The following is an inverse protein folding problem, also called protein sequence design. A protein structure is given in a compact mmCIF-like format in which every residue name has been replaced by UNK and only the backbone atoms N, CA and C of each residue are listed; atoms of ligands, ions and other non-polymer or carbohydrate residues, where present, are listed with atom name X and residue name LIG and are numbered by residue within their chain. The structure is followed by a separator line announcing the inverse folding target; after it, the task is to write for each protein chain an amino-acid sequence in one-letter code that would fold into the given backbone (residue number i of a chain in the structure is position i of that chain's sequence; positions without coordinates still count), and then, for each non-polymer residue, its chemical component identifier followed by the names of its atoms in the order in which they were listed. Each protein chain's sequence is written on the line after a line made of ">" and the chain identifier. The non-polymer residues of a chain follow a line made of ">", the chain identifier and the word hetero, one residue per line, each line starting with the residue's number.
data_IF_805239564946
#
_entry.id   IF_805239564946
#
_cell.length_a   1.000
_cell.length_b   1.000
_cell.length_c   1.000
_cell.angle_alpha   90.00
_cell.angle_beta   90.00
_cell.angle_gamma   90.00
#
_symmetry.space_group_name_H-M   'P 1'
#
loop_
_entity.id
_entity.type
_entity.pdbx_description
1 polymer ?
#
# COMPACT_ATOMS: atom_id res chain seq x y z
N UNK A 1 -2.78 -2.37 2.39
CA UNK A 1 -3.75 -1.72 1.54
C UNK A 1 -5.58 -0.95 1.94
N UNK A 2 -5.77 -0.57 2.54
CA UNK A 2 -7.45 0.03 3.03
C UNK A 2 -8.33 0.91 2.01
N UNK A 3 -9.39 0.32 2.04
CA UNK A 3 -10.59 0.80 1.03
C UNK A 3 -11.73 1.50 1.98
N UNK A 4 -12.02 2.83 1.90
CA UNK A 4 -13.27 3.21 3.02
C UNK A 4 -13.86 3.71 2.24
N UNK A 5 -15.11 3.84 2.33
CA UNK A 5 -16.50 5.00 2.19
C UNK A 5 -16.25 6.66 2.94
N UNK A 6 -15.59 6.46 4.01
CA UNK A 6 -15.38 7.86 4.86
C UNK A 6 -14.36 7.64 5.70
N UNK A 7 -13.85 8.48 6.66
CA UNK A 7 -13.17 8.39 7.50
C UNK A 7 -12.71 7.22 8.19
N UNK A 8 -11.69 7.20 9.16
CA UNK A 8 -11.21 6.16 9.69
C UNK A 8 -9.66 5.48 8.82
N UNK A 9 -9.72 5.45 8.15
CA UNK A 9 -8.99 4.46 6.58
C UNK A 9 -7.63 4.80 7.41
N UNK A 10 -7.11 5.78 8.71
CA UNK A 10 -5.79 6.07 8.69
C UNK A 10 -5.30 5.03 9.95
N UNK A 11 -6.20 5.21 10.62
CA UNK A 11 -6.19 4.28 12.06
C UNK A 11 -6.57 2.80 11.79
N UNK A 12 -6.83 2.79 10.71
CA UNK A 12 -6.92 1.17 10.42
C UNK A 12 -5.67 0.87 10.05
N UNK A 13 -4.91 1.42 9.05
CA UNK A 13 -4.05 1.43 7.76
C UNK A 13 -2.61 1.35 9.38
N UNK A 14 -2.37 2.02 10.18
CA UNK A 14 -1.36 2.70 11.52
C UNK A 14 -1.76 0.77 12.11
N UNK A 15 -2.81 0.70 12.76
CA UNK A 15 -3.01 -0.35 12.98
C UNK A 15 -2.28 -1.90 12.42
N UNK A 16 -2.29 -1.75 11.29
CA UNK A 16 -1.72 -3.19 10.26
C UNK A 16 -0.65 -2.39 10.12
N UNK A 17 0.07 -1.39 10.03
CA UNK A 17 1.71 -1.30 10.09
C UNK A 17 2.23 -1.48 11.55
N UNK A 18 1.73 -1.65 12.44
CA UNK A 18 2.60 -2.23 13.59
C UNK A 18 2.59 -3.38 13.92
N UNK A 19 1.63 -3.94 13.18
CA UNK A 19 1.48 -5.54 13.34
C UNK A 19 2.97 -6.21 12.25
N UNK A 20 2.92 -5.30 11.17
CA UNK A 20 3.63 -5.86 10.10
C UNK A 20 5.02 -5.69 10.23
N UNK A 21 5.53 -4.25 11.32
CA UNK A 21 6.58 -3.78 11.80
C UNK A 21 7.35 -4.74 12.79
N UNK A 22 6.06 -5.20 13.88
CA UNK A 22 6.71 -6.35 15.13
C UNK A 22 7.07 -7.53 14.77
N UNK A 23 6.52 -8.03 12.91
CA UNK A 23 6.73 -9.25 12.42
C UNK A 23 8.31 -8.87 11.36
N UNK A 24 8.91 -7.82 11.35
CA UNK A 24 10.31 -7.85 11.00
C UNK A 24 9.24 -7.65 8.91
N UNK A 25 8.62 -7.41 9.13
CA UNK A 25 7.75 -6.69 7.39
C UNK A 25 8.59 -5.83 6.73
N UNK A 26 9.21 -5.87 5.78
CA UNK A 26 9.47 -4.82 4.85
C UNK A 26 8.07 -3.50 4.48
N UNK A 27 7.56 -2.91 4.57
CA UNK A 27 6.81 -2.00 4.26
C UNK A 27 6.76 -1.34 3.26
N UNK A 28 6.79 -1.06 1.50
CA UNK A 28 6.19 -0.32 0.77
C UNK A 28 5.66 0.83 0.76
N UNK A 29 5.93 1.81 0.95
CA UNK A 29 5.42 3.43 0.89
C UNK A 29 4.67 3.60 -0.34
N UNK A 30 4.12 4.45 -0.65
CA UNK A 30 3.51 5.25 -2.00
C UNK A 30 3.80 6.51 -1.78
N UNK A 31 3.41 7.56 -2.82
CA UNK A 31 3.02 8.83 -2.73
C UNK A 31 1.97 9.42 -2.00
N UNK A 32 0.93 8.79 -1.05
CA UNK A 32 0.24 8.96 -0.37
C UNK A 32 0.04 7.62 0.95
N UNK A 33 -0.80 7.57 1.66
CA UNK A 33 -1.30 6.80 2.38
C UNK A 33 -1.70 5.97 1.47
N UNK A 34 -1.44 4.42 1.56
CA UNK A 34 -2.05 3.65 0.84
C UNK A 34 -3.56 3.38 1.12
N UNK A 35 -4.35 3.91 0.44
CA UNK A 35 -5.83 4.42 1.00
C UNK A 35 -6.57 4.38 -0.37
N UNK A 36 -7.81 3.91 -0.59
CA UNK A 36 -8.89 4.19 -1.62
C UNK A 36 -9.75 4.64 -1.20
N UNK A 37 -10.82 5.22 -1.44
CA UNK A 37 -12.51 5.89 -1.30
C UNK A 37 -13.23 5.63 -2.46
N UNK A 38 -14.03 4.38 -1.93
CA UNK A 38 -15.11 3.97 -2.42
C UNK A 38 -16.21 3.90 -1.37
N UNK A 39 -17.36 4.33 -2.14
CA UNK A 39 -18.83 3.80 -1.65
C UNK A 39 -19.76 2.70 -2.00
N UNK A 40 -19.40 2.36 -3.24
CA UNK A 40 -19.98 1.00 -3.66
C UNK A 40 -19.05 0.62 -4.60
N UNK A 41 -19.23 -0.65 -4.77
CA UNK A 41 -18.07 -1.58 -5.78
C UNK A 41 -18.14 -0.99 -7.15
N UNK A 42 -16.98 -0.69 -7.59
CA UNK A 42 -16.10 -0.08 -8.57
C UNK A 42 -16.50 1.35 -8.33
N UNK A 43 -17.01 2.17 -7.13
CA UNK A 43 -16.43 3.91 -6.75
C UNK A 43 -14.95 4.00 -6.22
N UNK A 44 -13.97 3.01 -6.17
CA UNK A 44 -12.80 3.24 -6.32
C UNK A 44 -12.09 3.78 -7.58
N UNK A 45 -12.72 3.24 -8.75
CA UNK A 45 -11.73 3.47 -10.07
C UNK A 45 -12.17 5.12 -10.26
N UNK A 46 -13.24 5.76 -9.25
CA UNK A 46 -13.17 7.27 -9.59
C UNK A 46 -11.98 7.63 -9.02
N UNK A 47 -11.97 7.08 -8.01
CA UNK A 47 -10.45 7.98 -6.68
C UNK A 47 -9.48 8.16 -7.91
N UNK A 48 -9.27 8.80 -8.23
CA UNK A 48 -8.13 9.37 -8.96
C UNK A 48 -7.13 9.53 -8.36
N UNK A 49 -6.44 9.93 -6.87
CA UNK A 49 -5.65 10.08 -6.21
C UNK A 49 -5.38 8.39 -5.76
N UNK A 50 -6.30 8.29 -5.08
CA UNK A 50 -6.20 6.17 -5.13
C UNK A 50 -5.81 5.83 -5.80
N UNK A 51 -6.31 5.84 -7.17
CA UNK A 51 -5.58 5.17 -8.50
C UNK A 51 -3.78 5.53 -8.57
N UNK A 52 -3.74 6.60 -8.56
CA UNK A 52 -2.37 7.17 -8.70
C UNK A 52 -1.30 6.64 -7.39
N UNK A 53 -2.15 6.66 -6.17
CA UNK A 53 -1.27 6.19 -5.10
C UNK A 53 -1.54 5.12 -5.07
N UNK A 54 -1.98 3.62 -5.90
CA UNK A 54 -1.93 2.27 -5.74
C UNK A 54 -0.78 2.35 -7.01
N UNK A 55 -0.72 2.95 -8.34
CA UNK A 55 -0.14 3.03 -9.02
C UNK A 55 1.66 3.06 -8.85
N UNK A 56 1.53 4.25 -7.97
CA UNK A 56 2.98 4.32 -7.80
C UNK A 56 3.31 3.24 -6.40
N UNK A 57 2.73 2.65 -5.50
CA UNK A 57 2.58 1.34 -4.55
C UNK A 57 3.21 0.34 -5.57
N UNK A 58 2.73 0.27 -6.33
CA UNK A 58 2.77 -0.61 -7.10
C UNK A 58 4.05 -0.85 -7.84
N UNK A 59 4.88 0.45 -8.53
CA UNK A 59 6.38 0.31 -8.87
C UNK A 59 7.25 0.39 -7.57
N UNK A 60 6.59 0.68 -6.27
CA UNK A 60 7.92 0.55 -4.89
C UNK A 60 7.64 -0.64 -4.84
N UNK A 61 6.83 -1.80 -4.68
CA UNK A 61 6.80 -2.59 -4.25
C UNK A 61 7.62 -3.65 -5.65
N UNK A 62 7.68 -3.16 -6.79
CA UNK A 62 8.26 -3.94 -7.83
C UNK A 62 9.68 -4.05 -7.70
N UNK A 63 10.45 -2.42 -7.44
CA UNK A 63 11.35 -2.32 -7.24
C UNK A 63 11.86 -2.73 -6.01
N UNK A 64 11.20 -2.77 -5.30
CA UNK A 64 11.69 -3.32 -3.54
C UNK A 64 12.07 -5.19 -3.69
N UNK A 65 11.05 -5.42 -4.40
CA UNK A 65 11.56 -6.85 -4.79
C UNK A 65 12.64 -7.37 -5.50
N UNK A 66 12.78 -6.51 -6.20
CA UNK A 66 14.04 -6.79 -7.75
C UNK A 66 14.99 -6.85 -6.35
N UNK A 67 15.33 -5.86 -5.89
CA UNK A 67 16.53 -5.50 -4.65
C UNK A 67 16.71 -6.19 -4.07
N UNK A 68 15.35 -7.04 -3.38
CA UNK A 68 15.44 -8.02 -2.43
C UNK A 68 15.95 -9.33 -2.85
N UNK A 69 15.32 -9.51 -4.12
CA UNK A 69 15.69 -11.02 -4.70
C UNK A 69 16.66 -11.22 -5.12
N UNK A 70 17.54 -10.06 -5.60
CA UNK A 70 18.68 -10.07 -6.35
C UNK A 70 19.92 -10.63 -5.20
N UNK A 71 19.43 -9.59 -4.39
CA UNK A 71 20.19 -10.50 -3.02
C UNK A 71 20.52 -11.78 -2.48
N UNK A 72 18.92 -12.33 -2.82
CA UNK A 72 18.81 -14.36 -2.64
C UNK A 72 19.75 -14.88 -3.69
N UNK A 73 19.69 -14.25 -4.67
CA UNK A 73 20.34 -15.46 -5.94
C UNK A 73 22.20 -15.23 -6.15
N UNK A 74 22.99 -14.22 -5.49
CA UNK A 74 23.93 -13.72 -4.99
C UNK A 74 24.46 -14.90 -4.18
N UNK A 75 23.92 -15.37 -3.95
CA UNK A 75 24.45 -16.39 -2.42
C UNK A 75 24.96 -17.95 -3.16
#
# INVERSE_FOLDING_TARGET
>A
VVAVRRAGAIHAFDALNHFFLITEMIIPGSSYWNIGIGRERGDVEKDAEGIETMKTLGRNMAWLLERVAARSTAG
#
